data_IF_340072595566
#
_entry.id   IF_340072595566
#
_cell.length_a   1.000
_cell.length_b   1.000
_cell.length_c   1.000
_cell.angle_alpha   90.00
_cell.angle_beta   90.00
_cell.angle_gamma   90.00
#
_symmetry.space_group_name_H-M   'P 1'
#
loop_
_entity.id
_entity.type
_entity.pdbx_description
1 polymer ?
#
# COMPACT_ATOMS: atom_id res chain seq x y z
N UNK A 1 -22.27 53.51 47.71
CA UNK A 1 -22.34 51.95 46.46
C UNK A 1 -22.65 52.30 45.74
N UNK A 2 -21.90 52.41 44.56
CA UNK A 2 -22.25 52.44 42.91
C UNK A 2 -21.65 51.33 42.70
N UNK A 3 -22.19 50.33 41.62
CA UNK A 3 -22.14 48.67 41.18
C UNK A 3 -21.34 49.30 40.17
N UNK A 4 -19.85 48.68 39.92
CA UNK A 4 -19.45 48.82 38.83
C UNK A 4 -19.45 47.75 37.89
N UNK A 5 -20.25 47.52 37.10
CA UNK A 5 -20.44 46.72 35.65
C UNK A 5 -19.35 46.31 35.01
N UNK A 6 -19.17 45.08 35.72
CA UNK A 6 -17.73 44.33 34.97
C UNK A 6 -18.54 43.90 33.49
N UNK A 7 -17.55 44.55 32.27
CA UNK A 7 -17.91 44.52 30.71
C UNK A 7 -17.25 43.50 30.61
N UNK A 8 -17.61 42.32 30.52
CA UNK A 8 -17.33 40.85 29.92
C UNK A 8 -16.94 41.55 28.41
N UNK A 9 -15.50 41.25 28.24
CA UNK A 9 -15.34 41.05 26.61
C UNK A 9 -15.40 39.47 25.96
N UNK A 10 -16.42 39.29 25.78
CA UNK A 10 -16.11 37.57 25.15
C UNK A 10 -15.63 37.32 24.13
N UNK A 11 -13.85 37.62 24.22
CA UNK A 11 -13.10 36.77 22.71
C UNK A 11 -13.38 35.81 21.85
N UNK A 12 -14.89 36.00 21.52
CA UNK A 12 -15.18 34.61 20.51
C UNK A 12 -13.93 34.16 19.52
N UNK A 13 -13.04 33.36 20.44
CA UNK A 13 -12.27 32.43 19.46
C UNK A 13 -12.44 31.50 18.37
N UNK A 14 -12.75 31.81 17.06
CA UNK A 14 -13.44 31.16 16.35
C UNK A 14 -12.15 29.90 16.23
N UNK A 15 -12.20 28.90 16.13
CA UNK A 15 -11.81 27.52 16.21
C UNK A 15 -11.36 27.56 14.64
N UNK A 16 -10.88 27.51 13.84
CA UNK A 16 -10.41 27.18 12.51
C UNK A 16 -10.86 25.51 12.14
N UNK A 17 -11.45 25.42 11.89
CA UNK A 17 -11.83 24.00 11.97
C UNK A 17 -11.05 23.71 10.25
N UNK A 18 -9.82 23.24 10.16
CA UNK A 18 -9.26 22.85 9.01
C UNK A 18 -9.91 21.69 8.33
N UNK A 19 -10.31 21.48 7.15
CA UNK A 19 -11.13 20.56 6.45
C UNK A 19 -10.10 19.08 6.40
N UNK A 20 -10.78 18.64 7.14
CA UNK A 20 -10.42 16.68 6.84
C UNK A 20 -10.18 16.75 5.16
N UNK A 21 -8.82 17.21 4.56
CA UNK A 21 -8.18 17.05 3.47
C UNK A 21 -8.60 15.09 2.90
N UNK A 22 -9.72 14.45 2.03
CA UNK A 22 -9.70 13.61 1.76
C UNK A 22 -8.36 13.53 0.82
N UNK A 23 -8.00 11.85 0.96
CA UNK A 23 -7.04 11.58 0.13
C UNK A 23 -6.58 11.85 -1.36
N UNK A 24 -6.16 12.39 -1.53
CA UNK A 24 -5.81 12.31 -3.03
C UNK A 24 -4.87 11.31 -3.38
N UNK A 25 -4.85 10.80 -4.87
CA UNK A 25 -4.58 9.78 -5.82
C UNK A 25 -2.97 9.77 -5.28
N UNK A 26 -2.17 10.74 -4.70
CA UNK A 26 -0.08 10.91 -4.81
C UNK A 26 -0.27 10.68 -3.13
N UNK A 27 -1.10 10.80 -2.12
CA UNK A 27 -1.10 10.48 -1.05
C UNK A 27 -0.48 8.93 -0.88
N UNK A 28 -0.50 7.87 -1.58
CA UNK A 28 -0.85 6.64 -1.83
C UNK A 28 0.99 5.98 -2.05
N UNK A 29 1.36 7.45 -2.66
CA UNK A 29 2.95 7.21 -3.14
C UNK A 29 4.13 6.94 -1.97
N UNK A 30 5.23 6.42 -2.39
CA UNK A 30 6.17 6.27 -1.37
C UNK A 30 6.41 4.85 -0.82
N UNK A 31 7.18 4.84 -0.09
CA UNK A 31 7.43 3.27 -0.03
C UNK A 31 6.25 2.39 1.59
N UNK A 32 6.25 1.41 1.32
CA UNK A 32 4.93 0.71 2.54
C UNK A 32 5.53 -0.58 2.89
N UNK A 33 5.64 -1.24 4.26
CA UNK A 33 6.29 -2.26 4.16
C UNK A 33 4.78 -2.72 4.41
N UNK A 34 4.95 -4.24 4.31
CA UNK A 34 3.54 -5.16 3.91
C UNK A 34 3.38 -5.44 5.39
N UNK A 35 2.14 -6.44 5.64
CA UNK A 35 1.37 -6.70 6.57
C UNK A 35 2.11 -7.78 7.41
N UNK A 36 2.94 -8.70 6.55
CA UNK A 36 3.93 -9.68 7.46
C UNK A 36 5.20 -9.21 7.76
N UNK A 37 5.85 -7.95 7.52
CA UNK A 37 6.98 -7.23 7.51
C UNK A 37 8.03 -7.37 6.66
N UNK A 38 7.65 -8.74 5.74
CA UNK A 38 9.16 -9.63 5.11
C UNK A 38 9.59 -8.62 3.88
N UNK A 39 8.73 -7.71 3.25
CA UNK A 39 8.70 -6.90 2.57
C UNK A 39 8.40 -5.70 2.08
N UNK A 40 9.51 -4.49 1.65
CA UNK A 40 8.38 -2.68 1.10
C UNK A 40 8.47 -2.89 0.09
N UNK A 41 7.30 -1.92 -0.52
CA UNK A 41 6.57 -2.00 -1.71
C UNK A 41 7.15 -0.81 -2.21
N UNK A 42 7.67 0.37 -3.17
CA UNK A 42 7.59 1.32 -3.35
C UNK A 42 6.56 1.63 -4.39
N UNK A 43 5.50 2.64 -4.16
CA UNK A 43 4.34 2.67 -4.97
C UNK A 43 4.37 3.62 -5.82
N UNK A 44 4.20 4.20 -7.09
CA UNK A 44 4.50 5.44 -7.82
C UNK A 44 3.68 4.94 -9.11
N UNK A 45 3.64 6.63 -9.80
CA UNK A 45 2.60 6.50 -11.04
C UNK A 45 3.54 6.04 -11.97
N UNK A 46 2.69 4.92 -12.83
CA UNK A 46 3.87 4.76 -14.22
C UNK A 46 2.21 4.95 -15.20
N UNK A 47 2.68 4.60 -16.63
CA UNK A 47 1.75 5.27 -17.72
C UNK A 47 0.75 5.52 -18.07
N UNK A 48 0.21 6.26 -18.28
CA UNK A 48 -1.52 6.83 -18.15
C UNK A 48 -2.04 6.70 -16.86
N UNK A 49 -1.08 7.61 -15.88
CA UNK A 49 -1.73 8.14 -14.29
C UNK A 49 -1.56 6.63 -13.24
N UNK A 50 -1.51 5.49 -13.76
CA UNK A 50 -2.19 4.30 -12.80
C UNK A 50 -0.72 4.16 -11.76
N UNK A 51 -0.97 3.97 -11.05
CA UNK A 51 -0.68 2.71 -9.94
C UNK A 51 0.24 1.91 -10.25
N UNK A 52 1.36 1.65 -9.65
CA UNK A 52 2.54 0.46 -10.53
C UNK A 52 3.20 0.64 -8.86
N UNK A 53 3.71 -0.61 -8.63
CA UNK A 53 4.72 -1.04 -7.65
C UNK A 53 5.65 -2.31 -7.72
N UNK A 54 6.74 -2.22 -6.86
CA UNK A 54 7.51 -2.98 -7.00
C UNK A 54 8.11 -3.47 -5.70
N UNK A 55 8.80 -4.23 -5.34
CA UNK A 55 9.87 -4.60 -4.08
C UNK A 55 11.36 -3.80 -3.74
N UNK A 56 11.09 -3.20 -2.95
CA UNK A 56 12.52 -2.60 -2.82
C UNK A 56 13.59 -2.42 -1.68
N UNK A 57 12.85 -3.91 -0.94
CA UNK A 57 13.61 -4.32 0.67
C UNK A 57 12.98 -5.64 0.87
N UNK A 58 13.78 -6.50 0.93
CA UNK A 58 13.47 -7.83 1.83
C UNK A 58 13.90 -7.88 3.09
N UNK A 59 13.16 -8.78 3.99
CA UNK A 59 13.84 -8.70 5.48
C UNK A 59 14.47 -10.28 5.39
N UNK A 60 14.55 -11.12 4.37
CA UNK A 60 15.26 -11.97 4.24
C UNK A 60 15.60 -12.22 2.51
N UNK A 61 16.83 -11.53 1.86
CA UNK A 61 16.96 -11.45 0.85
C UNK A 61 16.99 -12.74 -0.12
N UNK A 62 17.92 -13.59 1.05
CA UNK A 62 18.18 -14.71 0.28
C UNK A 62 17.33 -16.27 1.03
N UNK A 63 17.52 -17.44 0.35
CA UNK A 63 17.17 -18.03 1.33
C UNK A 63 17.68 -19.24 2.00
N UNK A 64 16.69 -19.83 3.49
CA UNK A 64 16.94 -19.43 4.53
C UNK A 64 18.16 -21.16 4.26
N UNK A 65 18.77 -21.06 5.84
CA UNK A 65 19.05 -22.71 6.10
C UNK A 65 18.60 -23.67 6.08
N UNK A 66 18.69 -25.04 4.96
CA UNK A 66 17.56 -26.09 4.95
C UNK A 66 16.61 -25.60 3.95
N UNK A 67 16.91 -25.17 2.76
CA UNK A 67 16.60 -24.54 1.53
C UNK A 67 17.22 -25.39 -0.02
N UNK A 68 17.32 -25.75 -0.43
CA UNK A 68 17.81 -26.75 -1.70
C UNK A 68 18.79 -24.97 -2.40
N UNK A 69 18.22 -24.17 -2.02
CA UNK A 69 19.35 -23.15 -2.75
C UNK A 69 19.45 -22.02 -1.58
N UNK A 70 19.89 -22.34 -0.18
CA UNK A 70 19.93 -21.89 0.93
C UNK A 70 21.86 -20.98 0.46
N UNK A 71 21.28 -19.66 0.92
CA UNK A 71 22.29 -18.52 0.78
C UNK A 71 22.17 -18.02 -0.90
N UNK A 72 21.75 -18.43 -1.84
CA UNK A 72 21.06 -17.71 -2.79
C UNK A 72 19.92 -16.49 -2.54
N UNK A 73 20.57 -15.23 -3.63
CA UNK A 73 19.50 -14.35 -3.76
C UNK A 73 17.85 -15.27 -4.21
N UNK A 74 17.16 -14.25 -3.51
CA UNK A 74 15.57 -14.97 -3.75
C UNK A 74 15.43 -14.39 -5.14
N UNK A 75 14.79 -15.55 -5.60
CA UNK A 75 13.95 -15.59 -7.02
C UNK A 75 12.68 -16.15 -7.47
N UNK A 76 12.35 -15.57 -8.53
CA UNK A 76 10.33 -15.98 -8.41
C UNK A 76 10.12 -17.15 -8.83
N UNK A 77 10.51 -18.45 -8.09
CA UNK A 77 11.05 -19.72 -8.89
C UNK A 77 9.01 -20.42 -8.56
N UNK A 78 8.13 -19.81 -7.75
CA UNK A 78 7.22 -20.05 -7.77
C UNK A 78 6.24 -19.77 -8.96
N UNK A 79 6.52 -19.05 -9.99
CA UNK A 79 5.92 -18.14 -11.03
C UNK A 79 5.42 -19.63 -12.02
N UNK A 80 4.19 -19.37 -12.26
CA UNK A 80 3.63 -20.06 -13.20
C UNK A 80 4.06 -19.96 -14.80
N UNK A 81 4.78 -18.82 -14.93
CA UNK A 81 5.28 -19.20 -16.33
C UNK A 81 6.75 -19.36 -16.15
N UNK A 82 7.13 -20.16 -16.46
CA UNK A 82 8.81 -20.86 -16.22
C UNK A 82 9.72 -19.92 -16.50
N UNK A 83 9.32 -19.08 -18.14
CA UNK A 83 10.31 -17.78 -18.41
C UNK A 83 10.36 -16.94 -17.13
N UNK A 84 9.86 -16.80 -16.07
CA UNK A 84 9.82 -15.80 -15.08
C UNK A 84 10.38 -15.66 -13.76
N UNK A 85 10.44 -17.33 -13.74
CA UNK A 85 11.22 -18.00 -12.36
C UNK A 85 12.37 -17.60 -11.98
N UNK A 86 13.17 -17.57 -12.82
CA UNK A 86 14.51 -16.85 -12.63
C UNK A 86 14.69 -15.36 -12.47
N UNK A 87 13.86 -14.75 -12.35
CA UNK A 87 13.80 -13.12 -12.08
C UNK A 87 13.69 -12.44 -10.51
N UNK A 88 14.87 -11.24 -9.99
CA UNK A 88 14.99 -11.45 -8.86
C UNK A 88 13.70 -11.13 -8.10
N UNK A 89 13.47 -11.25 -6.80
CA UNK A 89 12.07 -10.87 -6.11
C UNK A 89 12.89 -9.43 -5.72
N UNK A 90 13.83 -8.63 -5.19
CA UNK A 90 14.18 -7.45 -4.79
C UNK A 90 14.22 -7.18 -6.48
N UNK A 91 13.75 -6.10 -6.66
CA UNK A 91 13.04 -5.01 -7.64
C UNK A 91 12.07 -5.66 -8.54
N UNK A 92 11.08 -6.56 -7.93
CA UNK A 92 10.17 -7.19 -8.42
C UNK A 92 8.68 -5.95 -8.84
N UNK A 93 8.30 -6.13 -10.12
CA UNK A 93 7.06 -5.34 -10.21
C UNK A 93 6.41 -6.21 -9.82
N UNK A 94 5.46 -5.96 -9.09
CA UNK A 94 3.91 -6.82 -8.68
C UNK A 94 2.80 -6.30 -8.38
N UNK A 95 2.71 -4.55 -8.73
CA UNK A 95 1.20 -4.33 -8.54
C UNK A 95 1.64 -3.42 -9.77
N UNK A 96 0.12 -3.36 -10.52
CA UNK A 96 -0.21 -2.73 -11.52
C UNK A 96 -1.91 -2.48 -12.22
N UNK A 97 -1.94 -1.88 -12.94
CA UNK A 97 -3.41 -1.80 -13.92
C UNK A 97 -4.82 -0.65 -12.96
N UNK A 98 -3.72 -0.52 -11.71
CA UNK A 98 -5.01 0.69 -10.61
C UNK A 98 -5.29 2.08 -11.50
N UNK A 99 -6.45 1.96 -11.24
CA UNK A 99 -7.19 3.21 -11.75
C UNK A 99 -7.98 3.86 -10.36
N UNK A 100 -7.48 5.20 -10.56
CA UNK A 100 -8.57 6.27 -9.55
C UNK A 100 -9.89 6.16 -9.72
N UNK A 101 -10.29 6.05 -8.57
CA UNK A 101 -11.81 6.13 -8.61
C UNK A 101 -12.81 7.57 -8.66
N UNK A 102 -12.07 8.40 -7.85
CA UNK A 102 -12.09 9.22 -7.03
C UNK A 102 -12.13 9.70 -5.52
N UNK A 103 -11.94 8.21 -4.72
CA UNK A 103 -11.68 8.42 -3.33
C UNK A 103 -10.30 7.34 -2.88
N UNK A 104 -10.84 5.74 -4.16
CA UNK A 104 -9.12 5.01 -3.89
C UNK A 104 -8.73 4.65 -5.19
N UNK A 105 -8.13 3.38 -5.17
CA UNK A 105 -7.42 3.20 -6.49
C UNK A 105 -8.04 1.87 -6.48
N UNK A 106 -8.39 1.58 -7.60
CA UNK A 106 -9.05 0.20 -7.90
C UNK A 106 -8.52 -0.86 -9.21
N UNK A 107 -9.44 -1.90 -9.53
CA UNK A 107 -8.94 -2.84 -10.86
C UNK A 107 -7.93 -2.88 -10.68
N UNK A 108 -7.05 -2.85 -9.99
CA UNK A 108 -5.51 -3.00 -9.58
C UNK A 108 -5.48 -4.75 -9.57
N UNK A 109 -3.92 -5.26 -9.80
CA UNK A 109 -3.60 -6.48 -9.60
C UNK A 109 -2.24 -6.63 -8.67
N UNK A 110 -2.25 -7.29 -7.99
CA UNK A 110 -0.91 -7.74 -7.36
C UNK A 110 -0.41 -9.26 -7.79
N UNK A 111 0.73 -9.53 -8.18
CA UNK A 111 1.19 -10.81 -8.19
C UNK A 111 1.82 -11.05 -6.52
N UNK A 112 1.48 -12.26 -5.91
CA UNK A 112 2.07 -12.79 -4.53
C UNK A 112 3.47 -13.95 -5.68
N UNK A 113 4.63 -13.61 -5.42
CA UNK A 113 5.45 -14.31 -5.81
C UNK A 113 5.94 -15.33 -4.31
N UNK A 114 5.40 -15.28 -3.54
CA UNK A 114 5.14 -16.62 -2.42
C UNK A 114 4.00 -17.86 -2.86
N UNK A 115 3.40 -17.64 -3.55
CA UNK A 115 2.51 -18.06 -4.01
C UNK A 115 2.23 -18.81 -5.82
N UNK A 116 2.56 -17.81 -6.58
CA UNK A 116 3.01 -17.70 -7.50
C UNK A 116 1.26 -16.94 -8.54
N UNK A 117 0.30 -16.46 -7.60
CA UNK A 117 -0.97 -16.22 -7.99
C UNK A 117 -0.97 -14.96 -7.87
N UNK A 118 -1.73 -14.16 -9.17
CA UNK A 118 -1.95 -12.62 -9.50
C UNK A 118 -3.63 -12.56 -8.77
N UNK A 119 -3.48 -11.70 -8.08
CA UNK A 119 -5.41 -11.15 -7.62
C UNK A 119 -5.64 -10.03 -7.78
N UNK A 120 -6.97 -10.07 -8.37
CA UNK A 120 -7.33 -8.28 -8.15
C UNK A 120 -7.31 -7.64 -6.32
N UNK A 121 -7.03 -6.38 -7.21
CA UNK A 121 -7.51 -5.88 -5.92
C UNK A 121 -7.73 -3.95 -6.31
N UNK A 122 -8.26 -3.69 -4.58
CA UNK A 122 -8.35 -2.40 -4.56
C UNK A 122 -7.52 -1.62 -3.31
N UNK A 123 -7.28 -0.63 -2.93
CA UNK A 123 -6.42 0.22 -2.41
C UNK A 123 -6.99 1.46 -1.79
N UNK A 124 -7.17 1.61 -0.35
CA UNK A 124 -7.80 2.62 -0.19
C UNK A 124 -7.28 3.06 1.47
N UNK A 125 -6.60 4.06 1.44
CA UNK A 125 -5.76 4.78 2.72
C UNK A 125 -6.87 5.19 3.63
N UNK A 126 -7.07 4.35 4.87
CA UNK A 126 -7.44 4.37 5.97
C UNK A 126 -6.58 5.78 6.94
N UNK A 127 -5.84 5.97 7.29
CA UNK A 127 -4.74 6.85 7.85
C UNK A 127 -3.58 7.08 6.73
N UNK A 128 -3.19 8.19 7.21
CA UNK A 128 -1.58 8.63 6.03
C UNK A 128 -0.74 7.83 6.28
N UNK A 129 -0.89 6.58 7.14
CA UNK A 129 0.61 6.09 7.33
C UNK A 129 -0.02 4.16 7.22
N UNK A 130 -1.51 4.02 6.77
CA UNK A 130 -2.23 2.93 7.47
C UNK A 130 -3.02 2.61 5.54
N UNK A 131 -2.40 2.02 4.68
CA UNK A 131 -3.25 1.50 3.54
C UNK A 131 -3.89 0.04 3.77
N UNK A 132 -5.09 0.44 3.24
CA UNK A 132 -6.11 -1.12 3.52
C UNK A 132 -5.79 -1.51 1.94
N UNK A 133 -5.28 -2.55 1.89
CA UNK A 133 -5.00 -3.70 0.56
C UNK A 133 -5.93 -4.75 0.90
N UNK A 134 -7.29 -5.09 -0.35
CA UNK A 134 -8.01 -5.72 -0.56
C UNK A 134 -7.63 -6.07 -1.40
N UNK A 135 -7.23 -8.05 -1.53
CA UNK A 135 -7.00 -9.00 -2.67
C UNK A 135 -8.58 -9.73 -2.71
N UNK A 136 -8.85 -10.42 -4.12
CA UNK A 136 -9.76 -11.28 -4.40
C UNK A 136 -9.66 -11.65 -5.83
N UNK A 137 -10.96 -13.20 -5.72
CA UNK A 137 -10.67 -13.62 -6.98
C UNK A 137 -12.39 -13.46 -7.31
N UNK A 138 -12.25 -13.10 -9.15
CA UNK A 138 -13.81 -12.45 -8.57
C UNK A 138 -14.39 -11.87 -8.17
N UNK A 139 -15.32 -11.81 -6.89
CA UNK A 139 -15.89 -11.15 -6.76
C UNK A 139 -14.94 -10.04 -5.08
N UNK A 140 -15.14 -8.99 -4.59
CA UNK A 140 -14.07 -8.49 -3.67
C UNK A 140 -14.92 -8.26 -2.27
N UNK A 141 -15.99 -9.14 -2.54
CA UNK A 141 -16.57 -10.06 -0.67
C UNK A 141 -16.00 -10.88 -0.42
N UNK A 142 -15.12 -11.72 -1.43
CA UNK A 142 -14.63 -13.25 -1.11
C UNK A 142 -13.27 -12.87 -1.37
N UNK A 143 -12.57 -12.43 -0.81
CA UNK A 143 -11.24 -12.03 -0.40
C UNK A 143 -10.34 -12.01 1.08
N UNK A 144 -9.10 -11.13 0.58
CA UNK A 144 -8.78 -11.40 2.05
C UNK A 144 -8.05 -9.76 2.11
N UNK A 145 -8.04 -9.44 3.42
CA UNK A 145 -7.41 -7.63 3.63
C UNK A 145 -6.42 -7.43 4.19
N UNK A 146 -5.23 -6.85 3.37
CA UNK A 146 -4.31 -6.96 4.36
C UNK A 146 -3.73 -5.57 4.79
N UNK A 147 -3.19 -5.13 5.68
CA UNK A 147 -2.69 -3.38 6.26
C UNK A 147 -1.62 -3.67 5.87
N UNK A 148 -0.91 -2.33 5.36
CA UNK A 148 0.18 -1.69 4.60
C UNK A 148 0.64 -0.56 5.56
N UNK A 149 2.01 -0.55 5.96
CA UNK A 149 2.62 0.82 6.71
C UNK A 149 3.57 1.36 6.13
N UNK A 150 3.51 2.58 6.82
CA UNK A 150 5.05 3.65 6.20
C UNK A 150 5.53 4.44 7.47
#
# INVERSE_FOLDING_TARGET
MKKLSILVLALASLALLSPLQAAGPDDYLGTWTTQSGKSRVLLFKCQGDKLCGKIVWLSEPNYPAGDAEAGQPKHDRNNPDASKRDRPIQGLFLVWGFTWDGEKWEDGHIYNPEDGKTYSCYMELEAPNRLKVRGYVGFSALGKTVYWTR
#
